data_IF_268318365309
#
_entry.id   IF_268318365309
#
_cell.length_a   1.000
_cell.length_b   1.000
_cell.length_c   1.000
_cell.angle_alpha   90.00
_cell.angle_beta   90.00
_cell.angle_gamma   90.00
#
_symmetry.space_group_name_H-M   'P 1'
#
loop_
_entity.id
_entity.type
_entity.pdbx_description
1 polymer ?
#
# COMPACT_ATOMS: atom_id res chain seq x y z
N UNK A 1 42.80 -20.97 -19.60
CA UNK A 1 42.62 -20.12 -18.30
C UNK A 1 41.43 -19.65 -18.50
N UNK A 2 40.37 -20.26 -17.36
CA UNK A 2 39.25 -19.15 -17.06
C UNK A 2 39.01 -18.22 -17.17
N UNK A 3 37.70 -17.81 -17.57
CA UNK A 3 37.29 -16.14 -17.57
C UNK A 3 36.93 -16.08 -16.01
N UNK A 4 36.74 -14.62 -15.98
CA UNK A 4 35.63 -14.07 -14.64
C UNK A 4 34.93 -14.74 -14.61
N UNK A 5 34.22 -14.54 -15.69
CA UNK A 5 32.77 -15.19 -15.47
C UNK A 5 32.36 -16.57 -15.58
N UNK A 6 33.46 -17.20 -15.79
CA UNK A 6 33.57 -18.99 -15.25
C UNK A 6 33.42 -19.31 -14.19
N UNK A 7 34.55 -18.38 -13.15
CA UNK A 7 34.76 -18.22 -12.01
C UNK A 7 33.70 -17.86 -11.07
N UNK A 8 33.30 -16.99 -11.07
CA UNK A 8 31.68 -16.68 -11.17
C UNK A 8 30.67 -17.61 -10.67
N UNK A 9 30.62 -18.26 -12.21
CA UNK A 9 29.08 -19.09 -11.97
C UNK A 9 29.81 -20.36 -11.35
N UNK A 10 30.99 -20.63 -11.09
CA UNK A 10 31.57 -21.80 -10.56
C UNK A 10 31.51 -21.49 -8.90
N UNK A 11 31.32 -20.49 -8.46
CA UNK A 11 31.49 -19.41 -6.90
C UNK A 11 29.61 -20.00 -6.67
N UNK A 12 28.86 -19.34 -7.59
CA UNK A 12 27.64 -19.42 -7.69
C UNK A 12 27.11 -21.01 -7.52
N UNK A 13 27.46 -22.15 -8.15
CA UNK A 13 27.54 -23.52 -8.36
C UNK A 13 27.75 -23.72 -6.93
N UNK A 14 28.85 -23.44 -6.26
CA UNK A 14 29.16 -23.89 -4.96
C UNK A 14 28.20 -23.13 -4.38
N UNK A 15 28.19 -22.29 -4.30
CA UNK A 15 26.79 -21.91 -3.17
C UNK A 15 25.11 -22.77 -3.24
N UNK A 16 25.06 -22.61 -4.02
CA UNK A 16 23.72 -23.27 -4.63
C UNK A 16 24.09 -24.81 -4.63
N UNK A 17 25.07 -25.17 -4.47
CA UNK A 17 25.24 -26.59 -3.63
C UNK A 17 25.49 -26.73 -2.18
N UNK A 18 25.02 -25.81 -1.42
CA UNK A 18 25.49 -25.74 0.02
C UNK A 18 26.73 -26.31 0.51
N UNK A 19 27.88 -25.95 -0.36
CA UNK A 19 29.10 -25.63 0.10
C UNK A 19 29.73 -24.61 1.04
N UNK A 20 28.88 -24.03 1.55
CA UNK A 20 29.19 -22.46 1.84
C UNK A 20 28.50 -22.52 3.17
N UNK A 21 27.52 -23.86 3.41
CA UNK A 21 26.82 -23.83 4.87
C UNK A 21 27.25 -25.48 5.74
N UNK A 22 28.50 -25.92 5.48
CA UNK A 22 28.83 -26.99 6.08
C UNK A 22 30.47 -27.46 6.32
N UNK A 23 30.93 -28.64 6.50
CA UNK A 23 32.18 -28.89 6.64
C UNK A 23 33.43 -28.83 5.24
N UNK A 24 32.68 -27.93 4.45
CA UNK A 24 33.84 -27.49 3.34
C UNK A 24 34.02 -25.94 3.68
N UNK A 25 34.70 -25.70 4.46
CA UNK A 25 35.31 -24.44 5.04
C UNK A 25 36.66 -24.10 4.04
N UNK A 26 37.13 -24.99 3.09
CA UNK A 26 38.46 -24.59 2.79
C UNK A 26 37.55 -24.19 1.02
N UNK A 27 36.56 -24.77 0.72
CA UNK A 27 36.02 -24.43 -0.34
C UNK A 27 35.64 -22.61 -0.17
N UNK A 28 34.94 -22.60 1.07
CA UNK A 28 34.16 -21.41 1.14
C UNK A 28 35.34 -20.07 1.07
N UNK A 29 36.54 -20.11 1.74
CA UNK A 29 37.88 -19.65 2.04
C UNK A 29 38.22 -19.38 0.73
N UNK A 30 38.45 -20.57 -0.29
CA UNK A 30 38.96 -20.06 -2.07
C UNK A 30 37.79 -19.37 -2.45
N UNK A 31 36.49 -19.46 -2.67
CA UNK A 31 35.59 -18.83 -2.96
C UNK A 31 35.66 -17.45 -2.45
N UNK A 32 35.74 -17.19 -1.05
CA UNK A 32 35.91 -15.77 -0.62
C UNK A 32 37.08 -14.72 -1.24
N UNK A 33 38.42 -15.75 -1.10
CA UNK A 33 39.29 -15.09 -1.60
C UNK A 33 39.14 -14.19 -3.18
N UNK A 34 38.70 -15.30 -3.86
CA UNK A 34 38.59 -14.75 -4.98
C UNK A 34 37.31 -13.55 -5.33
N UNK A 35 36.21 -13.60 -4.37
CA UNK A 35 35.02 -12.68 -4.61
C UNK A 35 36.07 -11.69 -3.93
N UNK A 36 36.47 -11.50 -2.87
CA UNK A 36 36.97 -10.32 -2.34
C UNK A 36 38.41 -10.10 -3.05
N UNK A 37 39.03 -10.53 -3.68
CA UNK A 37 40.52 -9.91 -4.32
C UNK A 37 40.86 -9.97 -6.03
N UNK A 38 39.54 -11.02 -6.39
CA UNK A 38 39.42 -11.10 -7.70
C UNK A 38 40.84 -12.50 -8.43
N UNK A 39 41.27 -13.20 -7.19
CA UNK A 39 43.01 -14.11 -7.60
C UNK A 39 41.86 -15.23 -7.25
N UNK A 40 42.09 -15.85 -8.18
CA UNK A 40 41.41 -17.42 -8.61
C UNK A 40 42.40 -18.50 -8.20
N UNK A 41 43.93 -18.42 -7.81
CA UNK A 41 45.11 -19.21 -7.39
C UNK A 41 44.41 -20.38 -6.41
N UNK A 42 43.93 -19.50 -5.22
CA UNK A 42 43.05 -20.89 -4.28
C UNK A 42 42.39 -21.95 -5.08
N UNK A 43 41.03 -21.25 -5.56
CA UNK A 43 40.46 -21.89 -6.06
C UNK A 43 40.77 -23.06 -7.11
N UNK A 44 41.60 -22.46 -7.78
CA UNK A 44 42.30 -23.14 -9.07
C UNK A 44 43.32 -24.62 -8.00
N UNK A 45 44.18 -24.24 -7.18
CA UNK A 45 44.25 -24.97 -6.56
C UNK A 45 44.03 -26.45 -5.76
N UNK A 46 42.68 -25.82 -5.13
CA UNK A 46 41.72 -26.38 -4.60
C UNK A 46 40.60 -27.37 -5.65
N UNK A 47 40.80 -27.18 -6.97
CA UNK A 47 40.06 -27.99 -8.11
C UNK A 47 41.04 -28.95 -8.58
N UNK A 48 42.68 -28.71 -8.60
CA UNK A 48 43.39 -29.46 -8.97
C UNK A 48 43.18 -30.48 -7.72
N UNK A 49 43.38 -30.06 -6.53
CA UNK A 49 43.72 -31.54 -5.54
C UNK A 49 42.53 -32.25 -5.67
N UNK A 50 41.47 -31.58 -5.79
CA UNK A 50 39.87 -32.31 -6.15
C UNK A 50 39.06 -32.15 -7.12
N UNK A 51 39.27 -32.57 -8.12
CA UNK A 51 39.01 -32.99 -9.32
C UNK A 51 37.83 -33.26 -9.87
N UNK A 52 36.94 -34.04 -8.83
CA UNK A 52 35.38 -34.60 -8.75
C UNK A 52 34.63 -33.20 -7.92
N UNK A 53 35.38 -32.39 -7.44
CA UNK A 53 34.90 -31.09 -6.48
C UNK A 53 33.39 -30.33 -7.25
N UNK A 54 33.89 -29.73 -8.94
CA UNK A 54 33.25 -28.88 -9.29
C UNK A 54 31.79 -29.98 -9.76
N UNK A 55 32.22 -31.52 -10.32
CA UNK A 55 31.21 -32.39 -10.68
C UNK A 55 30.27 -32.48 -9.89
N UNK A 56 31.07 -32.90 -8.41
CA UNK A 56 29.77 -32.81 -7.48
C UNK A 56 28.81 -31.78 -7.25
N UNK A 57 29.84 -31.00 -6.97
CA UNK A 57 28.81 -29.45 -7.03
C UNK A 57 28.02 -29.17 -7.89
N UNK A 58 27.90 -29.13 -8.97
CA UNK A 58 27.07 -29.52 -9.96
C UNK A 58 26.01 -30.44 -10.45
N UNK A 59 26.05 -31.62 -9.54
CA UNK A 59 25.52 -32.49 -9.48
C UNK A 59 24.10 -32.32 -8.42
N UNK A 60 24.52 -31.51 -7.31
CA UNK A 60 24.20 -31.12 -6.09
C UNK A 60 23.14 -29.61 -6.32
N UNK A 61 24.03 -28.72 -7.06
CA UNK A 61 23.31 -27.75 -7.18
C UNK A 61 22.14 -28.02 -8.28
N UNK A 62 22.04 -28.74 -9.30
CA UNK A 62 21.30 -29.32 -10.45
C UNK A 62 19.79 -30.28 -9.57
N UNK A 63 19.92 -30.55 -8.21
CA UNK A 63 19.42 -31.26 -7.65
C UNK A 63 18.55 -30.19 -6.88
N UNK A 64 19.49 -29.33 -6.72
CA UNK A 64 18.41 -28.06 -5.61
C UNK A 64 17.51 -27.88 -6.62
N UNK A 65 17.79 -27.36 -7.99
CA UNK A 65 17.03 -26.43 -8.62
C UNK A 65 16.13 -27.49 -9.04
N UNK A 66 16.12 -28.69 -9.04
CA UNK A 66 15.03 -29.41 -9.60
C UNK A 66 13.56 -29.29 -8.85
N UNK A 67 14.55 -29.65 -7.20
CA UNK A 67 13.83 -29.66 -6.01
C UNK A 67 12.86 -27.86 -6.01
N UNK A 68 13.68 -27.17 -6.37
CA UNK A 68 12.64 -25.86 -6.57
C UNK A 68 11.86 -25.66 -7.03
N UNK A 69 12.03 -26.04 -8.83
CA UNK A 69 11.40 -26.42 -9.65
C UNK A 69 10.07 -27.33 -9.10
N UNK A 70 10.49 -28.41 -8.66
CA UNK A 70 9.29 -29.13 -7.84
C UNK A 70 8.33 -28.21 -6.95
N UNK A 71 9.16 -27.48 -5.90
CA UNK A 71 8.51 -26.53 -4.81
C UNK A 71 9.30 -25.98 -4.49
N UNK A 72 8.64 -24.59 -4.95
CA UNK A 72 9.48 -22.79 -5.20
C UNK A 72 9.54 -22.05 -3.51
N UNK A 73 8.85 -23.44 -2.73
CA UNK A 73 8.98 -22.57 -1.15
C UNK A 73 9.78 -23.35 -0.49
N UNK A 74 11.33 -23.94 -0.81
CA UNK A 74 12.49 -24.67 -0.36
C UNK A 74 13.70 -23.72 -0.56
N UNK A 75 14.42 -23.55 0.34
CA UNK A 75 14.49 -24.57 1.46
C UNK A 75 13.06 -24.18 2.64
N UNK A 76 13.00 -25.04 3.40
CA UNK A 76 11.67 -24.17 4.28
C UNK A 76 12.37 -24.13 5.50
N UNK A 77 11.71 -23.00 5.90
CA UNK A 77 11.80 -22.26 7.44
C UNK A 77 12.27 -23.64 8.46
N UNK A 78 12.73 -23.33 9.25
CA UNK A 78 13.22 -24.46 10.16
C UNK A 78 12.57 -24.09 11.38
N UNK A 79 11.89 -25.09 12.47
CA UNK A 79 11.05 -24.62 13.16
C UNK A 79 11.32 -23.41 14.19
N UNK A 80 12.27 -22.61 14.59
CA UNK A 80 12.82 -21.62 15.30
C UNK A 80 12.16 -20.44 14.07
N UNK A 81 12.69 -20.79 13.40
CA UNK A 81 12.02 -19.32 11.83
C UNK A 81 10.66 -19.71 11.74
N UNK A 82 10.08 -20.69 11.92
CA UNK A 82 8.77 -20.83 11.47
C UNK A 82 8.06 -20.06 12.58
N UNK A 83 8.23 -20.29 14.58
CA UNK A 83 7.91 -19.81 15.00
C UNK A 83 8.44 -18.08 15.62
N UNK A 84 9.59 -17.69 14.39
CA UNK A 84 9.46 -16.48 14.78
C UNK A 84 8.43 -15.21 13.81
N UNK A 85 8.03 -15.89 12.90
CA UNK A 85 7.31 -15.53 11.91
C UNK A 85 5.61 -15.76 12.29
N UNK A 86 5.57 -16.31 13.23
CA UNK A 86 4.41 -16.61 13.56
C UNK A 86 3.76 -15.65 14.44
N UNK A 87 2.57 -14.78 13.99
CA UNK A 87 1.80 -13.65 14.53
C UNK A 87 0.67 -14.87 15.28
N UNK A 88 -0.29 -13.68 15.75
CA UNK A 88 -1.56 -13.68 16.76
C UNK A 88 -2.24 -14.29 16.24
N UNK A 89 -2.50 -12.75 14.76
CA UNK A 89 -3.09 -13.08 13.06
C UNK A 89 -2.25 -13.98 12.17
N UNK A 90 -3.22 -15.31 12.14
CA UNK A 90 -2.77 -16.52 11.26
C UNK A 90 -3.09 -15.63 9.89
N UNK A 91 -1.95 -15.74 8.73
CA UNK A 91 -2.20 -15.30 7.15
C UNK A 91 -1.75 -16.20 6.26
N UNK A 92 -1.29 -17.13 6.70
CA UNK A 92 -0.60 -18.00 5.25
C UNK A 92 0.25 -18.92 5.93
N UNK A 93 0.44 -20.43 4.58
CA UNK A 93 1.37 -21.42 5.05
C UNK A 93 2.55 -20.96 4.69
N UNK A 94 3.70 -21.53 5.20
CA UNK A 94 5.37 -21.33 4.67
C UNK A 94 6.12 -22.51 4.61
N UNK A 95 5.04 -23.42 4.78
CA UNK A 95 6.06 -24.95 4.89
C UNK A 95 5.08 -26.07 4.57
N UNK A 96 5.33 -27.24 4.29
CA UNK A 96 5.03 -28.77 3.95
C UNK A 96 4.05 -28.97 4.80
N UNK A 97 4.90 -28.87 6.36
CA UNK A 97 4.44 -29.51 7.51
C UNK A 97 3.05 -28.63 8.47
N UNK A 98 2.76 -27.47 7.17
CA UNK A 98 1.66 -26.26 7.20
C UNK A 98 1.59 -25.37 8.49
N UNK A 99 3.17 -25.05 8.83
CA UNK A 99 3.30 -23.98 9.71
C UNK A 99 2.37 -22.75 9.36
N UNK A 100 2.12 -21.48 10.13
CA UNK A 100 1.16 -20.62 9.87
C UNK A 100 2.23 -19.37 10.07
N UNK A 101 2.25 -18.24 8.98
CA UNK A 101 3.15 -17.03 9.21
C UNK A 101 1.55 -16.41 9.58
N UNK A 102 1.92 -15.24 10.30
CA UNK A 102 1.19 -14.20 10.94
C UNK A 102 1.55 -12.59 11.30
N UNK A 103 0.59 -12.17 12.09
CA UNK A 103 0.93 -10.85 12.17
C UNK A 103 0.45 -10.50 13.85
N UNK A 104 1.27 -9.95 14.47
CA UNK A 104 0.88 -9.25 15.76
C UNK A 104 0.55 -7.72 15.44
N UNK A 105 -0.12 -7.31 16.72
CA UNK A 105 -0.59 -5.72 16.40
C UNK A 105 0.87 -4.82 16.11
N UNK A 106 1.53 -5.02 16.54
CA UNK A 106 2.88 -4.56 16.36
C UNK A 106 3.35 -4.43 14.83
N UNK A 107 2.98 -5.71 14.20
CA UNK A 107 3.13 -5.19 13.02
C UNK A 107 2.34 -4.10 11.81
N UNK A 108 1.08 -3.67 12.57
CA UNK A 108 0.36 -3.15 12.04
C UNK A 108 0.83 -1.56 11.09
N UNK A 109 1.37 -0.60 12.47
CA UNK A 109 2.19 -0.04 12.04
C UNK A 109 3.24 0.44 10.92
N UNK A 110 3.43 -1.00 10.22
CA UNK A 110 4.77 -1.04 9.72
C UNK A 110 4.36 -0.52 7.91
N UNK A 111 2.87 -1.21 7.64
CA UNK A 111 2.14 -1.07 6.71
C UNK A 111 2.02 -2.60 6.10
N UNK A 112 1.43 -3.63 5.44
CA UNK A 112 1.46 -4.50 4.88
C UNK A 112 1.46 -4.06 3.19
N UNK A 113 2.15 -4.99 2.24
CA UNK A 113 1.95 -4.72 0.93
C UNK A 113 1.98 -6.30 0.32
N UNK A 114 0.16 -6.70 -0.28
CA UNK A 114 -0.33 -7.79 -0.74
C UNK A 114 -0.16 -7.35 -2.04
N UNK A 115 0.39 -8.00 -2.97
CA UNK A 115 1.19 -8.60 -4.30
C UNK A 115 0.20 -9.76 -5.10
N UNK A 116 -0.37 -9.73 -6.40
CA UNK A 116 -0.49 -10.49 -7.32
C UNK A 116 -1.40 -10.59 -7.92
N UNK A 117 -1.47 -11.32 -9.17
CA UNK A 117 -2.42 -11.31 -10.24
C UNK A 117 -3.65 -11.59 -9.58
N UNK A 118 -5.27 -11.41 -10.94
CA UNK A 118 -5.95 -11.02 -10.38
C UNK A 118 -6.39 -12.88 -10.14
N UNK A 119 -7.37 -13.07 -9.42
CA UNK A 119 -7.62 -14.44 -9.13
C UNK A 119 -6.88 -14.80 -8.16
N UNK A 120 -5.53 -14.80 -7.80
CA UNK A 120 -4.54 -15.23 -6.93
C UNK A 120 -4.93 -15.22 -5.74
N UNK A 121 -5.76 -15.13 -5.16
CA UNK A 121 -6.77 -15.02 -3.71
C UNK A 121 -6.04 -14.00 -2.31
N UNK A 122 -5.62 -12.68 -3.08
CA UNK A 122 -5.49 -12.01 -2.32
C UNK A 122 -6.58 -11.45 -1.41
N UNK A 123 -7.82 -10.69 -1.99
CA UNK A 123 -8.65 -10.46 -0.87
C UNK A 123 -8.89 -11.57 0.64
N UNK A 124 -9.04 -12.61 -0.12
CA UNK A 124 -8.99 -14.22 1.18
C UNK A 124 -8.24 -13.67 2.15
N UNK A 125 -7.06 -13.80 1.76
CA UNK A 125 -5.79 -13.59 2.68
C UNK A 125 -6.19 -12.65 3.78
N UNK A 126 -6.57 -11.35 3.45
CA UNK A 126 -6.85 -10.19 3.91
C UNK A 126 -7.96 -10.52 5.05
N UNK A 127 -9.06 -10.81 4.12
CA UNK A 127 -10.53 -11.26 4.85
C UNK A 127 -10.48 -12.72 6.24
N UNK A 128 -9.57 -13.45 6.03
CA UNK A 128 -9.27 -14.22 6.79
C UNK A 128 -8.37 -13.91 8.11
N UNK A 129 -7.89 -13.02 7.95
CA UNK A 129 -7.21 -11.44 9.31
C UNK A 129 -8.11 -11.08 10.16
N UNK A 130 -8.89 -10.27 8.79
CA UNK A 130 -10.22 -9.39 9.72
C UNK A 130 -11.05 -10.40 10.13
N UNK A 131 -11.42 -11.60 9.47
CA UNK A 131 -12.26 -12.14 10.13
C UNK A 131 -11.49 -12.76 11.86
N UNK A 132 -10.23 -12.99 12.49
CA UNK A 132 -9.83 -13.38 13.06
C UNK A 132 -9.72 -12.23 14.21
N UNK A 133 -9.54 -10.74 13.68
CA UNK A 133 -9.45 -9.84 14.64
C UNK A 133 -10.84 -9.35 14.95
N UNK A 134 -12.15 -9.50 13.79
CA UNK A 134 -13.13 -9.08 14.54
C UNK A 134 -14.09 -9.87 15.19
N UNK A 135 -13.61 -11.95 15.25
CA UNK A 135 -13.85 -12.42 16.56
C UNK A 135 -13.65 -12.09 17.72
N UNK A 136 -12.62 -10.42 18.22
CA UNK A 136 -12.54 -9.94 19.22
C UNK A 136 -13.29 -8.61 19.30
N UNK A 137 -14.18 -8.44 20.21
CA UNK A 137 -14.93 -7.55 20.59
C UNK A 137 -14.16 -5.95 20.75
N UNK A 138 -14.74 -5.03 20.41
CA UNK A 138 -14.01 -3.86 20.51
C UNK A 138 -13.44 -3.27 21.63
N UNK A 139 -14.11 -3.50 22.53
CA UNK A 139 -13.54 -3.37 24.10
C UNK A 139 -12.25 -4.07 24.79
N UNK A 140 -12.04 -5.16 24.14
CA UNK A 140 -10.66 -5.96 23.91
C UNK A 140 -9.93 -6.08 23.09
N UNK A 141 -9.51 -4.96 22.33
CA UNK A 141 -8.35 -4.83 21.07
C UNK A 141 -8.63 -3.15 21.40
N UNK A 142 -7.10 -2.58 21.66
CA UNK A 142 -6.73 -1.17 20.85
C UNK A 142 -7.29 -0.77 19.89
N UNK A 143 -7.98 -0.87 18.92
CA UNK A 143 -8.03 -0.26 17.79
C UNK A 143 -9.51 -1.18 16.76
N UNK A 144 -9.61 -0.05 15.86
CA UNK A 144 -10.85 -0.36 14.89
C UNK A 144 -10.40 -1.10 13.67
N UNK A 145 -11.33 -1.20 12.92
CA UNK A 145 -11.34 -1.71 11.77
C UNK A 145 -11.79 -1.10 10.57
N UNK A 146 -11.19 -0.13 9.74
CA UNK A 146 -11.98 0.31 8.58
C UNK A 146 -11.46 -0.25 7.23
N UNK A 147 -12.48 -1.00 6.69
CA UNK A 147 -12.32 -1.25 5.25
C UNK A 147 -13.18 -0.61 4.54
N UNK A 148 -11.88 -0.58 3.27
CA UNK A 148 -12.68 0.40 2.53
C UNK A 148 -12.56 -0.86 0.82
N UNK A 149 -13.65 -0.63 0.11
CA UNK A 149 -14.57 -1.42 -0.74
C UNK A 149 -14.79 -0.81 -1.94
N UNK A 150 -14.69 -1.26 -2.87
CA UNK A 150 -14.71 -0.41 -4.43
C UNK A 150 -15.54 -1.01 -4.82
N UNK A 151 -15.76 -2.82 -5.18
CA UNK A 151 -16.22 -3.51 -6.38
C UNK A 151 -16.75 -4.87 -5.29
N UNK A 152 -16.26 -5.44 -5.01
CA UNK A 152 -16.43 -6.53 -4.68
C UNK A 152 -16.91 -6.73 -2.96
N UNK A 153 -18.28 -6.66 -2.58
CA UNK A 153 -18.57 -6.51 -1.28
C UNK A 153 -18.36 -7.55 -0.22
N UNK A 154 -17.25 -8.30 -0.38
CA UNK A 154 -16.64 -9.49 0.42
C UNK A 154 -16.85 -9.61 1.73
N UNK A 155 -16.64 -8.00 2.31
CA UNK A 155 -16.85 -7.73 3.71
C UNK A 155 -17.87 -7.18 4.54
N UNK A 156 -18.85 -7.37 3.07
CA UNK A 156 -20.29 -7.06 4.13
C UNK A 156 -20.79 -8.46 4.80
N UNK A 157 -20.42 -9.52 4.32
CA UNK A 157 -20.73 -10.72 5.38
C UNK A 157 -20.06 -10.79 7.03
N UNK A 158 -19.28 -9.59 6.92
CA UNK A 158 -18.60 -9.59 8.35
C UNK A 158 -19.75 -8.93 9.09
N UNK A 159 -20.55 -7.83 8.57
CA UNK A 159 -21.82 -7.65 8.89
C UNK A 159 -22.86 -8.22 9.56
N UNK A 160 -23.09 -9.37 8.89
CA UNK A 160 -23.93 -9.86 9.30
C UNK A 160 -23.49 -11.20 10.53
N UNK A 161 -22.24 -11.48 10.50
CA UNK A 161 -21.43 -12.14 11.18
C UNK A 161 -21.29 -11.42 12.80
N UNK A 162 -21.01 -10.05 12.68
CA UNK A 162 -20.10 -9.32 14.00
C UNK A 162 -21.24 -8.32 14.42
N UNK A 163 -21.79 -7.69 15.74
CA UNK A 163 -22.56 -6.74 15.87
C UNK A 163 -21.92 -5.27 15.71
N UNK A 164 -20.83 -5.57 16.21
CA UNK A 164 -20.01 -4.32 15.99
C UNK A 164 -19.18 -3.71 14.79
N UNK A 165 -19.44 -4.38 13.39
CA UNK A 165 -18.93 -4.05 12.16
C UNK A 165 -20.22 -3.49 11.61
N UNK A 166 -20.24 -2.45 11.18
CA UNK A 166 -21.32 -1.71 10.07
C UNK A 166 -20.62 -1.67 8.87
N UNK A 167 -21.47 -1.76 7.86
CA UNK A 167 -21.49 -0.89 6.33
C UNK A 167 -21.69 0.28 6.30
N UNK A 168 -21.59 0.98 5.68
CA UNK A 168 -21.76 2.53 5.41
C UNK A 168 -21.06 3.07 3.49
N UNK A 169 -23.00 2.78 3.21
CA UNK A 169 -22.95 2.62 1.85
C UNK A 169 -22.59 3.65 1.28
N UNK A 170 -22.20 4.39 0.21
CA UNK A 170 -22.02 5.27 -0.74
C UNK A 170 -23.15 6.41 -0.48
N UNK A 171 -24.16 5.94 -0.47
CA UNK A 171 -25.27 7.14 -0.34
C UNK A 171 -25.52 7.91 1.15
N UNK A 172 -24.67 7.24 2.24
CA UNK A 172 -24.81 7.80 3.72
C UNK A 172 -23.25 8.19 3.97
N UNK A 173 -22.08 8.50 3.11
CA UNK A 173 -20.74 8.61 2.95
C UNK A 173 -21.26 10.67 2.97
N UNK A 174 -20.41 11.03 4.35
CA UNK A 174 -20.49 12.72 3.94
C UNK A 174 -18.95 13.16 4.21
N UNK A 175 -18.63 13.46 3.40
CA UNK A 175 -17.27 13.91 2.87
C UNK A 175 -17.01 15.37 2.78
N UNK A 176 -16.62 16.27 3.65
CA UNK A 176 -16.29 17.53 3.06
C UNK A 176 -14.89 17.87 3.39
N UNK A 177 -14.10 17.50 1.90
CA UNK A 177 -12.62 18.21 1.74
C UNK A 177 -12.40 18.81 2.20
N UNK A 178 -12.59 20.07 2.24
CA UNK A 178 -12.13 21.94 2.65
C UNK A 178 -12.85 22.18 4.09
N UNK A 179 -13.39 20.95 5.02
CA UNK A 179 -13.55 21.04 6.23
C UNK A 179 -11.93 20.79 7.11
N UNK A 180 -12.11 21.44 7.76
CA UNK A 180 -10.84 21.96 8.97
C UNK A 180 -11.23 21.05 10.33
N UNK A 181 -10.06 19.98 10.74
CA UNK A 181 -10.30 19.33 11.78
C UNK A 181 -9.63 20.02 12.97
N UNK A 182 -10.08 19.62 14.23
CA UNK A 182 -9.80 20.22 15.39
C UNK A 182 -7.95 20.43 15.44
N UNK A 183 -7.36 19.03 14.59
CA UNK A 183 -5.64 19.20 14.49
C UNK A 183 -5.54 19.50 13.55
N UNK A 184 -5.76 20.32 12.26
CA UNK A 184 -5.58 21.01 11.51
C UNK A 184 -5.45 21.82 11.36
N UNK A 185 -4.12 23.03 10.94
CA UNK A 185 -4.15 24.33 10.28
C UNK A 185 -4.90 24.85 9.20
N UNK A 186 -5.42 25.75 8.77
CA UNK A 186 -6.15 26.36 7.79
C UNK A 186 -5.14 26.04 6.78
N UNK A 187 -3.87 26.37 6.81
CA UNK A 187 -3.58 26.11 5.61
C UNK A 187 -2.66 25.00 4.87
N UNK A 188 -2.60 23.98 6.10
CA UNK A 188 -2.31 22.96 6.21
C UNK A 188 -3.50 22.19 5.26
N UNK A 189 -4.52 22.01 5.24
CA UNK A 189 -5.84 21.71 5.59
C UNK A 189 -6.16 22.08 3.72
N UNK A 190 -5.97 23.67 3.46
CA UNK A 190 -6.23 24.11 2.08
C UNK A 190 -4.81 23.45 1.24
N UNK A 191 -3.88 24.11 1.67
CA UNK A 191 -2.74 22.46 0.96
C UNK A 191 -2.82 21.49 0.49
N UNK A 192 -3.49 20.53 1.54
CA UNK A 192 -3.71 19.25 1.27
C UNK A 192 -4.65 18.41 0.45
N UNK A 193 -6.22 19.50 0.80
CA UNK A 193 -7.10 19.04 0.07
C UNK A 193 -7.15 19.92 -1.32
N UNK A 194 -5.96 20.54 -1.93
CA UNK A 194 -6.01 21.20 -3.08
C UNK A 194 -5.07 19.88 -4.24
N UNK A 195 -4.05 19.75 -2.84
CA UNK A 195 -3.04 18.77 -3.50
C UNK A 195 -4.06 17.22 -3.97
N UNK A 196 -4.61 16.96 -3.18
CA UNK A 196 -5.09 15.59 -2.81
C UNK A 196 -6.13 15.86 -4.55
N UNK A 197 -7.28 16.89 -4.66
CA UNK A 197 -7.86 17.63 -5.78
C UNK A 197 -7.62 17.45 -7.12
N UNK A 198 -6.34 17.79 -6.99
CA UNK A 198 -5.68 18.17 -8.36
C UNK A 198 -5.18 16.62 -8.76
N UNK A 199 -4.35 16.07 -7.97
CA UNK A 199 -3.57 14.65 -8.38
C UNK A 199 -4.74 14.03 -8.69
N UNK A 200 -5.69 13.55 -7.78
CA UNK A 200 -6.97 12.26 -8.23
C UNK A 200 -7.37 12.61 -9.51
N UNK A 201 -7.66 13.85 -9.42
CA UNK A 201 -8.75 14.04 -10.66
C UNK A 201 -7.47 14.33 -12.08
N UNK A 202 -6.63 14.61 -11.97
CA UNK A 202 -5.43 14.26 -12.94
C UNK A 202 -5.66 16.06 -13.68
N UNK A 203 -5.37 16.92 -13.19
CA UNK A 203 -5.36 17.73 -13.51
C UNK A 203 -3.41 18.58 -13.54
N UNK A 204 -3.31 19.60 -14.44
CA UNK A 204 -2.27 20.33 -14.26
C UNK A 204 -1.67 21.18 -13.38
N UNK A 205 -0.57 21.05 -13.23
CA UNK A 205 0.47 21.63 -12.03
C UNK A 205 -0.50 23.54 -11.93
N UNK A 206 -0.43 23.79 -13.27
CA UNK A 206 -1.27 25.34 -13.06
C UNK A 206 -2.83 25.79 -12.27
N UNK A 207 -3.28 24.42 -11.99
CA UNK A 207 -4.61 23.94 -11.76
C UNK A 207 -4.92 24.47 -9.97
N UNK A 208 -3.48 23.99 -9.37
CA UNK A 208 -3.55 24.29 -7.76
C UNK A 208 -3.16 25.20 -7.19
N UNK A 209 -2.55 26.26 -8.13
CA UNK A 209 -2.28 27.63 -7.45
C UNK A 209 -4.01 28.18 -7.49
N UNK A 210 -4.56 28.00 -8.68
CA UNK A 210 -5.81 28.93 -9.03
C UNK A 210 -6.87 28.31 -8.15
N UNK A 211 -7.01 26.94 -7.83
CA UNK A 211 -8.10 26.18 -6.70
C UNK A 211 -7.39 26.21 -5.07
N UNK A 212 -6.40 26.66 -4.87
CA UNK A 212 -5.66 27.07 -3.51
C UNK A 212 -6.42 28.79 -2.68
N UNK A 213 -6.25 29.45 -4.42
CA UNK A 213 -6.95 30.66 -4.29
C UNK A 213 -8.40 31.05 -3.96
N UNK A 214 -9.01 30.05 -4.27
CA UNK A 214 -10.43 29.93 -4.36
C UNK A 214 -11.24 29.26 -3.35
N UNK A 215 -10.22 28.75 -3.04
CA UNK A 215 -10.39 28.19 -1.42
C UNK A 215 -10.27 28.97 -0.54
N UNK A 216 -8.89 29.61 -0.52
CA UNK A 216 -8.59 30.59 0.66
C UNK A 216 -9.72 31.85 0.48
N UNK A 217 -9.93 32.27 -0.57
CA UNK A 217 -10.90 33.24 -0.91
C UNK A 217 -12.56 32.95 -0.25
N UNK A 218 -12.95 31.47 -0.33
CA UNK A 218 -13.86 31.01 -0.01
C UNK A 218 -13.76 30.88 1.56
N UNK A 219 -12.90 30.64 2.28
CA UNK A 219 -12.55 30.89 3.65
C UNK A 219 -12.63 32.18 4.19
N UNK A 220 -12.31 33.10 3.43
CA UNK A 220 -12.76 34.51 3.80
C UNK A 220 -13.91 34.65 3.90
N UNK A 221 -14.60 34.55 2.49
CA UNK A 221 -16.00 35.05 3.00
C UNK A 221 -16.94 34.30 3.54
N UNK A 222 -17.03 33.00 4.19
CA UNK A 222 -17.48 32.22 5.09
C UNK A 222 -17.03 32.69 6.50
N UNK A 223 -16.05 33.30 6.64
CA UNK A 223 -15.68 33.32 7.93
C UNK A 223 -14.67 32.53 8.88
N UNK A 224 -14.04 31.43 8.05
CA UNK A 224 -13.48 30.52 8.32
C UNK A 224 -12.35 30.92 9.00
N UNK A 225 -11.45 32.20 8.77
CA UNK A 225 -10.57 32.49 9.18
C UNK A 225 -11.07 33.21 10.54
N UNK A 226 -11.88 33.54 10.56
CA UNK A 226 -12.77 34.01 11.96
C UNK A 226 -12.82 33.50 12.98
N UNK A 227 -13.10 31.61 12.62
CA UNK A 227 -13.79 30.91 13.65
C UNK A 227 -15.31 30.57 12.87
N UNK A 228 -15.55 30.51 11.83
CA UNK A 228 -16.94 30.36 11.72
C UNK A 228 -16.37 28.61 10.60
N UNK A 229 -17.17 27.66 11.59
CA UNK A 229 -17.51 26.03 10.93
C UNK A 229 -18.36 26.22 9.67
N UNK A 230 -18.57 27.39 8.84
CA UNK A 230 -19.49 27.22 8.02
C UNK A 230 -18.18 26.89 6.65
N UNK A 231 -17.93 25.94 6.46
CA UNK A 231 -16.80 25.66 5.36
C UNK A 231 -17.59 25.45 3.81
N UNK A 232 -16.62 25.78 2.95
CA UNK A 232 -17.15 26.14 1.60
C UNK A 232 -17.50 24.58 0.74
N UNK A 233 -18.27 24.63 -0.17
CA UNK A 233 -18.34 23.52 -0.87
C UNK A 233 -17.99 23.80 -2.38
N UNK A 234 -17.85 22.63 -3.19
CA UNK A 234 -17.39 22.78 -4.53
C UNK A 234 -18.14 23.89 -5.40
N UNK A 235 -19.30 24.42 -5.69
CA UNK A 235 -19.98 24.90 -6.12
C UNK A 235 -19.68 26.73 -6.17
N UNK A 236 -18.74 26.72 -4.57
CA UNK A 236 -18.81 28.32 -3.65
C UNK A 236 -17.86 28.51 -4.07
N UNK A 237 -16.57 27.50 -4.28
CA UNK A 237 -15.12 27.50 -4.93
C UNK A 237 -15.09 27.87 -5.99
N UNK A 238 -15.88 26.93 -6.94
CA UNK A 238 -16.48 27.30 -8.32
C UNK A 238 -16.67 28.69 -8.61
N UNK A 239 -17.74 29.61 -8.05
CA UNK A 239 -17.61 31.20 -8.24
C UNK A 239 -16.40 31.59 -8.39
N UNK A 240 -15.47 31.58 -7.29
CA UNK A 240 -14.46 32.48 -6.87
C UNK A 240 -13.06 31.93 -8.02
N UNK A 241 -13.73 31.21 -8.86
CA UNK A 241 -11.92 30.86 -9.68
C UNK A 241 -11.71 31.78 -10.83
N UNK A 242 -12.87 32.79 -10.82
CA UNK A 242 -12.61 33.91 -12.05
C UNK A 242 -11.78 34.65 -11.48
N UNK A 243 -11.68 34.79 -9.98
CA UNK A 243 -10.82 36.31 -8.76
C UNK A 243 -9.59 35.97 -9.01
N UNK A 244 -9.00 34.75 -9.66
CA UNK A 244 -7.49 34.24 -10.18
C UNK A 244 -6.94 35.29 -11.03
N UNK A 245 -7.06 35.20 -12.34
CA UNK A 245 -7.59 35.57 -13.46
C UNK A 245 -7.13 37.01 -13.10
N UNK A 246 -8.45 37.84 -12.68
CA UNK A 246 -8.47 39.56 -12.08
C UNK A 246 -7.71 39.75 -11.64
N UNK A 247 -6.92 39.06 -10.60
CA UNK A 247 -5.91 39.36 -9.59
C UNK A 247 -4.67 39.23 -9.98
N UNK A 248 -4.46 38.64 -11.04
CA UNK A 248 -2.86 38.33 -11.35
C UNK A 248 -2.73 38.43 -13.02
N UNK A 249 -3.26 38.73 -13.45
CA UNK A 249 -3.28 39.43 -14.92
C UNK A 249 -3.75 38.80 -15.91
N UNK A 250 -3.75 37.34 -15.57
CA UNK A 250 -2.97 36.09 -16.64
C UNK A 250 -4.46 35.79 -17.66
N UNK A 251 -3.82 36.38 -18.69
CA UNK A 251 -4.87 36.24 -19.64
C UNK A 251 -4.20 35.19 -21.10
N UNK A 252 -4.82 34.67 -21.19
CA UNK A 252 -4.07 32.88 -21.81
C UNK A 252 -5.13 32.00 -22.27
N UNK A 253 -5.28 31.11 -23.46
CA UNK A 253 -5.79 30.15 -23.82
C UNK A 253 -5.55 29.04 -22.79
N UNK A 254 -4.22 28.61 -22.62
CA UNK A 254 -3.97 27.28 -21.51
C UNK A 254 -4.45 27.78 -19.64
N UNK A 255 -4.59 28.90 -19.46
CA UNK A 255 -5.21 29.33 -17.88
C UNK A 255 -7.12 29.08 -18.18
N UNK A 256 -7.29 29.46 -19.20
CA UNK A 256 -8.53 29.37 -19.83
C UNK A 256 -9.74 27.46 -19.56
N UNK A 257 -7.94 27.00 -20.38
CA UNK A 257 -8.68 25.49 -20.12
C UNK A 257 -8.21 24.86 -18.90
N UNK A 258 -7.79 25.36 -18.37
CA UNK A 258 -7.12 24.82 -16.80
C UNK A 258 -8.48 24.94 -16.11
N UNK A 259 -8.80 26.24 -16.43
CA UNK A 259 -10.40 26.72 -15.18
C UNK A 259 -11.50 25.92 -16.13
N UNK A 260 -11.59 25.18 -17.01
CA UNK A 260 -12.60 24.82 -17.80
C UNK A 260 -12.62 23.43 -17.00
N UNK A 261 -11.30 22.86 -17.18
CA UNK A 261 -11.24 21.51 -16.68
C UNK A 261 -11.65 21.40 -15.10
N UNK A 262 -10.96 22.20 -14.18
CA UNK A 262 -11.28 22.44 -12.98
C UNK A 262 -13.32 22.64 -12.49
N UNK A 263 -13.59 23.46 -13.71
CA UNK A 263 -15.19 23.63 -13.53
C UNK A 263 -16.09 22.23 -13.75
N UNK A 264 -15.28 21.36 -14.51
CA UNK A 264 -15.92 20.25 -15.13
C UNK A 264 -15.83 19.06 -14.17
N UNK A 265 -14.60 19.22 -13.48
CA UNK A 265 -14.76 18.18 -12.31
C UNK A 265 -15.11 18.45 -11.22
N UNK A 266 -15.47 20.30 -10.62
CA UNK A 266 -16.29 20.47 -9.58
C UNK A 266 -17.76 20.39 -9.81
N UNK A 267 -18.27 20.10 -11.25
CA UNK A 267 -19.28 19.72 -11.92
C UNK A 267 -19.68 18.15 -11.11
N UNK A 268 -18.70 17.42 -11.00
CA UNK A 268 -19.13 15.81 -11.31
C UNK A 268 -19.36 16.04 -9.54
N UNK A 269 -18.62 16.58 -8.17
CA UNK A 269 -18.37 16.49 -7.20
C UNK A 269 -19.46 17.21 -6.51
N UNK A 270 -20.16 18.41 -7.14
CA UNK A 270 -21.48 18.91 -6.68
C UNK A 270 -22.78 18.08 -7.51
N UNK A 271 -22.63 17.03 -8.33
CA UNK A 271 -23.91 15.80 -8.45
C UNK A 271 -24.09 14.72 -7.13
N UNK A 272 -23.02 14.92 -6.56
CA UNK A 272 -22.81 14.04 -5.52
C UNK A 272 -23.86 14.37 -4.05
N UNK A 273 -24.25 16.06 -4.68
CA UNK A 273 -24.88 16.35 -3.48
C UNK A 273 -24.28 16.32 -1.67
N UNK A 274 -24.95 16.08 -1.07
CA UNK A 274 -24.61 16.01 0.31
C UNK A 274 -23.57 14.96 0.72
N UNK A 275 -22.89 14.21 -0.45
CA UNK A 275 -21.83 13.16 -0.36
C UNK A 275 -20.71 13.41 -0.43
N UNK A 276 -19.97 14.37 -1.26
CA UNK A 276 -18.83 14.93 -1.07
C UNK A 276 -19.00 16.76 -1.37
N UNK A 277 -20.36 17.02 -1.40
CA UNK A 277 -20.66 18.81 -1.55
C UNK A 277 -21.56 18.92 -0.63
N UNK A 278 -21.55 18.59 0.90
CA UNK A 278 -21.49 18.76 1.88
C UNK A 278 -21.27 19.66 2.74
N UNK A 279 -21.63 20.69 3.91
CA UNK A 279 -20.63 21.49 4.34
C UNK A 279 -20.05 20.61 5.30
N UNK A 280 -20.23 20.03 6.05
CA UNK A 280 -19.80 19.25 7.12
C UNK A 280 -20.00 17.53 6.87
N UNK A 281 -18.39 17.04 6.88
CA UNK A 281 -18.07 15.49 6.50
C UNK A 281 -18.95 15.20 8.32
N UNK A 282 -18.79 13.34 7.73
CA UNK A 282 -18.60 12.37 9.08
C UNK A 282 -17.69 13.01 10.58
N UNK A 283 -18.29 13.04 11.73
CA UNK A 283 -16.50 13.43 12.36
C UNK A 283 -15.83 12.40 12.22
N UNK A 284 -14.20 12.66 12.78
CA UNK A 284 -13.60 11.70 12.77
C UNK A 284 -14.04 10.83 14.44
N UNK A 285 -14.35 10.96 14.95
CA UNK A 285 -15.03 9.97 16.20
C UNK A 285 -15.78 8.96 15.82
N UNK A 286 -17.00 9.55 14.87
CA UNK A 286 -17.73 8.05 13.93
C UNK A 286 -16.51 6.79 13.40
N UNK A 287 -15.44 7.51 13.09
CA UNK A 287 -14.76 6.62 12.46
C UNK A 287 -13.41 5.93 13.96
N UNK A 288 -13.21 6.74 14.77
CA UNK A 288 -12.24 5.99 15.83
C UNK A 288 -13.19 5.37 17.17
N UNK A 289 -14.69 5.30 16.80
CA UNK A 289 -15.87 4.47 17.77
C UNK A 289 -15.99 3.49 16.89
N UNK A 290 -15.94 3.41 15.56
CA UNK A 290 -16.83 1.91 14.91
C UNK A 290 -15.83 1.43 13.71
N UNK A 291 -16.35 0.19 14.11
CA UNK A 291 -15.63 -0.64 13.05
C UNK A 291 -16.53 -0.76 11.28
N UNK A 292 -15.85 -0.34 10.61
CA UNK A 292 -16.42 0.41 9.34
C UNK A 292 -15.94 -0.81 8.21
N UNK A 293 -17.03 -1.20 7.44
CA UNK A 293 -17.03 -1.26 5.73
C UNK A 293 -17.18 -0.11 5.27
N UNK A 294 -16.58 0.56 4.58
CA UNK A 294 -17.34 1.55 3.00
C UNK A 294 -16.92 0.89 2.26
N UNK A 295 -18.32 1.32 1.36
CA UNK A 295 -18.78 0.75 0.13
C UNK A 295 -18.37 2.17 -0.98
N UNK A 296 -17.10 2.46 -1.73
CA UNK A 296 -16.73 3.78 -2.28
C UNK A 296 -17.28 3.59 -3.57
N UNK A 297 -18.15 3.94 -4.11
CA UNK A 297 -19.08 3.56 -5.52
C UNK A 297 -19.86 2.21 -5.78
N UNK A 298 -20.73 2.35 -6.15
CA UNK A 298 -21.47 1.73 -6.68
C UNK A 298 -21.52 1.62 -7.93
N UNK A 299 -21.00 1.00 -9.04
CA UNK A 299 -21.18 0.78 -10.64
C UNK A 299 -22.21 -0.25 -10.88
N UNK A 300 -22.59 -1.29 -10.29
CA UNK A 300 -23.54 -2.32 -10.81
C UNK A 300 -24.57 -1.98 -10.68
N UNK A 301 -25.50 -1.38 -11.44
CA UNK A 301 -26.79 -1.40 -12.21
C UNK A 301 -27.70 0.10 -11.88
N UNK A 302 -27.90 0.67 -13.45
CA UNK A 302 -28.89 1.54 -12.97
C UNK A 302 -30.41 0.83 -12.83
N UNK A 303 -31.42 0.74 -12.20
CA UNK A 303 -32.36 0.33 -11.87
C UNK A 303 -33.42 0.30 -12.81
#
# INVERSE_FOLDING_TARGET
MRGFEEYQGLVDTFEKAGFFDGPYEEVRAACDCWLNQGDPSELELLLRFNPGLESEARRRAAAVVRAEEENPFRPFLDAEEAQRISGTYKYGLVNYEKDLCGFTTYDFPQGIFVSGASGTGKSYGILWVIDQILCVPPEQRDFNIIFVQRAKREADAFHLKYPWFSVLEWGDLRLNMWEVQDWDTFNDKVQAATHIFVTENFLYTMSSPALRYAVERAYSDFGVYEGSKKFPVFREIRERLQGYNKKYGFDGYEMRNNFDKLKVRFSDFEKEEQILNGRKGMPLDFFLENDLCINVVDHCCPK
#
